data_IF_340864498564
#
_entry.id   IF_340864498564
#
_cell.length_a   1.000
_cell.length_b   1.000
_cell.length_c   1.000
_cell.angle_alpha   90.00
_cell.angle_beta   90.00
_cell.angle_gamma   90.00
#
_symmetry.space_group_name_H-M   'P 1'
#
loop_
_entity.id
_entity.type
_entity.pdbx_description
1 polymer ?
#
# COMPACT_ATOMS: atom_id res chain seq x y z
N UNK A 1 26.40 -71.01 -16.05
CA UNK A 1 26.60 -70.16 -14.96
C UNK A 1 26.01 -69.33 -14.85
N UNK A 2 24.85 -68.86 -14.17
CA UNK A 2 24.68 -68.03 -12.79
C UNK A 2 24.27 -66.98 -12.70
N UNK A 3 23.07 -66.20 -12.14
CA UNK A 3 22.45 -65.02 -11.79
C UNK A 3 23.35 -64.55 -10.53
N UNK A 4 22.92 -63.27 -10.59
CA UNK A 4 21.48 -62.29 -10.33
C UNK A 4 21.77 -60.91 -10.91
N UNK A 5 20.69 -60.19 -10.91
CA UNK A 5 19.96 -59.35 -10.33
C UNK A 5 20.13 -58.32 -9.03
N UNK A 6 19.77 -57.14 -10.02
CA UNK A 6 18.94 -56.14 -8.79
C UNK A 6 18.90 -54.52 -9.87
N UNK A 7 17.76 -53.97 -9.88
CA UNK A 7 16.53 -53.68 -9.21
C UNK A 7 16.80 -52.48 -8.15
N UNK A 8 17.34 -51.56 -8.74
CA UNK A 8 16.45 -50.08 -7.93
C UNK A 8 15.92 -49.25 -8.39
N UNK A 9 14.48 -49.30 -8.41
CA UNK A 9 13.31 -48.03 -8.97
C UNK A 9 13.68 -47.75 -7.75
N UNK A 10 14.41 -46.57 -7.67
CA UNK A 10 14.19 -45.32 -6.79
C UNK A 10 13.23 -44.54 -7.29
N UNK A 11 12.00 -44.82 -6.78
CA UNK A 11 10.94 -44.30 -6.59
C UNK A 11 11.23 -43.00 -5.81
N UNK A 12 11.13 -41.47 -6.31
CA UNK A 12 10.74 -40.37 -5.42
C UNK A 12 9.53 -40.15 -5.43
N UNK A 13 8.82 -40.46 -4.27
CA UNK A 13 8.04 -40.20 -3.41
C UNK A 13 8.10 -38.76 -3.61
N UNK A 14 6.99 -37.95 -4.40
CA UNK A 14 7.43 -36.50 -4.32
C UNK A 14 6.03 -36.45 -2.90
N UNK A 15 6.10 -36.97 -1.72
CA UNK A 15 6.02 -36.12 -0.51
C UNK A 15 5.82 -34.84 -0.62
N UNK A 16 4.38 -34.32 -1.05
CA UNK A 16 4.09 -33.10 -0.89
C UNK A 16 4.15 -32.05 0.90
N UNK A 17 5.34 -32.07 1.16
CA UNK A 17 5.54 -31.61 2.55
C UNK A 17 5.26 -30.21 1.89
N UNK A 18 3.79 -30.03 2.37
CA UNK A 18 3.38 -28.35 2.24
C UNK A 18 4.13 -28.17 3.58
N UNK A 19 4.91 -27.30 3.77
CA UNK A 19 5.95 -26.67 4.59
C UNK A 19 4.72 -25.91 5.27
N UNK A 20 3.93 -25.35 5.58
CA UNK A 20 3.07 -24.12 6.12
C UNK A 20 3.96 -22.95 6.02
N UNK A 21 4.10 -22.01 4.92
CA UNK A 21 4.34 -20.78 4.90
C UNK A 21 3.72 -20.33 6.17
N UNK A 22 4.45 -20.42 7.28
CA UNK A 22 4.59 -19.22 8.47
C UNK A 22 4.77 -17.51 8.22
N UNK A 23 3.48 -17.51 7.77
CA UNK A 23 3.46 -16.04 7.66
C UNK A 23 4.04 -14.83 9.12
N UNK A 24 5.22 -14.66 9.29
CA UNK A 24 5.78 -13.95 10.02
C UNK A 24 5.11 -12.80 10.55
N UNK A 25 4.16 -12.69 11.29
CA UNK A 25 2.75 -11.41 11.50
C UNK A 25 3.89 -9.85 11.83
N UNK A 26 2.63 -8.86 10.48
CA UNK A 26 2.93 -7.26 10.40
C UNK A 26 4.42 -6.96 10.61
N UNK A 27 4.73 -6.89 9.53
CA UNK A 27 5.88 -5.52 9.26
C UNK A 27 7.37 -6.43 9.09
N UNK A 28 7.14 -7.65 8.07
CA UNK A 28 8.61 -8.31 7.19
C UNK A 28 8.29 -7.57 5.86
N UNK A 29 9.00 -6.44 5.77
CA UNK A 29 8.98 -5.37 4.68
C UNK A 29 9.56 -6.36 3.49
N UNK A 30 9.43 -6.68 2.37
CA UNK A 30 9.64 -7.67 1.10
C UNK A 30 11.40 -7.58 0.88
N UNK A 31 12.03 -6.72 1.19
CA UNK A 31 13.29 -7.41 1.56
C UNK A 31 13.76 -8.60 2.45
N UNK A 32 13.13 -8.54 3.71
CA UNK A 32 13.55 -9.82 4.36
C UNK A 32 12.22 -10.81 4.33
N UNK A 33 11.17 -10.80 3.64
CA UNK A 33 10.98 -11.66 3.01
C UNK A 33 11.41 -12.70 1.60
N UNK A 34 11.59 -10.91 0.91
CA UNK A 34 12.34 -12.09 -0.42
C UNK A 34 14.05 -12.72 0.23
N UNK A 35 14.56 -11.94 0.84
CA UNK A 35 15.95 -12.51 1.30
C UNK A 35 15.89 -13.71 1.93
N UNK A 36 14.63 -14.40 2.88
CA UNK A 36 14.51 -15.75 2.77
C UNK A 36 14.49 -16.50 2.04
N UNK A 37 13.45 -16.20 1.14
CA UNK A 37 12.46 -16.93 -0.16
C UNK A 37 13.67 -17.34 -1.29
N UNK A 38 14.76 -16.27 -1.19
CA UNK A 38 15.70 -16.07 -2.23
C UNK A 38 17.00 -17.08 -1.48
N UNK A 39 17.41 -16.94 -0.37
CA UNK A 39 17.85 -17.83 0.32
C UNK A 39 17.58 -19.29 0.63
N UNK A 40 16.50 -19.92 0.47
CA UNK A 40 15.93 -20.98 0.30
C UNK A 40 15.93 -21.44 -1.35
N UNK A 41 15.84 -20.58 -2.34
CA UNK A 41 16.12 -21.15 -3.93
C UNK A 41 17.35 -21.46 -4.28
N UNK A 42 18.23 -20.05 -3.73
CA UNK A 42 19.19 -20.05 -3.96
C UNK A 42 20.45 -21.26 -3.08
N UNK A 43 19.85 -21.60 -2.00
CA UNK A 43 20.39 -22.88 -1.52
C UNK A 43 19.77 -23.96 -1.67
N UNK A 44 19.18 -24.12 -3.08
CA UNK A 44 18.19 -25.44 -3.81
C UNK A 44 19.27 -25.61 -5.48
N UNK A 45 20.08 -24.25 -5.81
CA UNK A 45 20.32 -24.38 -7.44
C UNK A 45 21.58 -24.45 -7.34
N UNK A 46 22.43 -24.30 -6.13
CA UNK A 46 23.71 -23.88 -6.07
C UNK A 46 24.47 -25.44 -6.18
N UNK A 47 24.46 -26.23 -7.55
CA UNK A 47 25.30 -27.13 -7.50
C UNK A 47 26.63 -27.61 -6.64
N UNK A 48 26.40 -27.65 -5.35
CA UNK A 48 27.38 -28.51 -4.61
C UNK A 48 28.27 -27.51 -3.47
N UNK A 49 27.31 -26.50 -3.29
CA UNK A 49 27.67 -25.26 -1.93
C UNK A 49 26.50 -24.35 -2.08
N UNK A 50 25.54 -24.98 -0.85
CA UNK A 50 24.51 -24.86 -0.54
C UNK A 50 24.25 -23.85 0.53
N UNK A 51 25.22 -23.71 1.53
CA UNK A 51 25.71 -22.08 2.17
C UNK A 51 25.81 -20.63 1.05
N UNK A 52 26.91 -21.18 0.34
CA UNK A 52 27.25 -19.93 -0.56
C UNK A 52 26.01 -19.34 -1.63
N UNK A 53 25.00 -20.59 -2.21
CA UNK A 53 23.64 -20.39 -2.72
C UNK A 53 23.14 -19.78 -1.91
N UNK A 54 22.89 -19.92 -0.70
CA UNK A 54 21.70 -19.42 -0.37
C UNK A 54 21.82 -17.80 0.32
N UNK A 55 23.60 -17.58 0.25
CA UNK A 55 23.49 -16.02 0.65
C UNK A 55 23.91 -15.39 -1.05
N UNK A 56 23.90 -15.51 -1.96
CA UNK A 56 23.57 -15.66 -3.20
C UNK A 56 22.19 -15.16 -3.60
N UNK A 57 21.38 -16.36 -3.32
CA UNK A 57 20.19 -16.55 -3.08
C UNK A 57 19.57 -15.21 -2.02
N UNK A 58 19.55 -15.20 -0.93
CA UNK A 58 19.77 -14.19 0.30
C UNK A 58 19.58 -12.69 -0.44
N UNK A 59 21.03 -12.59 -1.20
CA UNK A 59 20.86 -10.96 -1.88
C UNK A 59 20.35 -10.96 -2.72
N UNK A 60 20.13 -11.69 -4.18
CA UNK A 60 19.39 -11.35 -5.04
C UNK A 60 17.49 -11.20 -4.90
N UNK A 61 17.21 -12.39 -3.85
CA UNK A 61 15.86 -11.58 -3.26
C UNK A 61 15.64 -10.59 -2.55
N UNK A 62 16.39 -10.16 -1.76
CA UNK A 62 16.76 -8.97 -0.93
C UNK A 62 16.22 -8.14 -1.73
N UNK A 63 17.06 -7.69 -2.63
CA UNK A 63 17.29 -6.92 -4.38
C UNK A 63 15.82 -6.47 -4.57
N UNK A 64 15.30 -8.06 -5.35
CA UNK A 64 13.81 -8.00 -6.12
C UNK A 64 13.14 -7.49 -5.04
N UNK A 65 12.95 -7.53 -3.37
CA UNK A 65 11.94 -6.83 -2.76
C UNK A 65 12.45 -5.58 -2.38
N UNK A 66 13.48 -5.09 -2.19
CA UNK A 66 14.24 -4.05 -1.69
C UNK A 66 14.44 -2.74 -2.66
N UNK A 67 14.37 -2.93 -3.93
CA UNK A 67 14.71 -1.32 -4.94
C UNK A 67 12.81 -0.63 -4.83
N UNK A 68 11.82 -1.70 -4.50
CA UNK A 68 10.13 -0.45 -4.83
C UNK A 68 9.94 -0.20 -3.26
N UNK A 69 10.34 -1.34 -2.37
CA UNK A 69 10.39 -1.37 -0.97
C UNK A 69 11.24 -0.15 -0.22
N UNK A 70 12.42 0.23 -0.51
CA UNK A 70 13.55 1.88 -0.05
C UNK A 70 13.23 2.94 -0.65
N UNK A 71 12.26 3.03 -2.11
CA UNK A 71 11.17 3.89 -2.58
C UNK A 71 10.66 4.27 -1.81
N UNK A 72 8.75 3.33 -1.67
CA UNK A 72 8.47 3.54 -0.96
C UNK A 72 8.43 3.75 0.94
N UNK A 73 9.65 3.22 1.50
CA UNK A 73 9.81 3.09 2.81
C UNK A 73 10.28 4.77 2.98
N UNK A 74 10.83 5.29 2.03
CA UNK A 74 11.41 6.62 2.03
C UNK A 74 10.43 8.00 1.96
N UNK A 75 9.54 7.72 0.49
CA UNK A 75 8.00 8.11 0.73
C UNK A 75 7.11 8.20 2.07
N UNK A 76 6.97 7.19 2.75
CA UNK A 76 6.37 7.19 3.93
C UNK A 76 7.23 7.93 5.30
N UNK A 77 8.75 7.96 5.20
CA UNK A 77 9.01 8.65 6.66
C UNK A 77 8.94 9.83 5.92
N UNK A 78 8.90 10.53 4.90
CA UNK A 78 9.12 12.34 4.30
C UNK A 78 7.75 12.47 4.48
N UNK A 79 6.33 11.76 3.94
CA UNK A 79 5.04 11.68 4.43
C UNK A 79 4.84 12.19 6.14
N UNK A 80 5.20 11.06 6.60
CA UNK A 80 5.04 11.09 8.20
C UNK A 80 5.73 12.35 8.14
N UNK A 81 7.06 12.86 7.99
CA UNK A 81 7.80 13.74 8.73
C UNK A 81 6.76 15.09 8.64
N UNK A 82 6.76 15.25 7.40
CA UNK A 82 5.98 16.54 6.57
C UNK A 82 4.87 16.94 7.49
N UNK A 83 3.94 15.74 7.41
CA UNK A 83 2.28 15.52 7.92
C UNK A 83 2.19 15.11 9.71
N UNK A 84 3.61 15.51 10.21
CA UNK A 84 3.08 15.38 11.72
C UNK A 84 2.51 16.92 12.26
N UNK A 85 1.10 16.34 13.34
CA UNK A 85 0.66 17.30 13.42
C UNK A 85 -0.23 17.78 12.39
N UNK A 86 -0.36 17.70 11.24
CA UNK A 86 -1.67 18.14 10.39
C UNK A 86 -3.06 17.34 10.52
N UNK A 87 -2.65 15.77 11.29
CA UNK A 87 -3.74 15.45 11.70
C UNK A 87 -4.83 14.42 10.08
N UNK A 88 -3.62 14.18 9.82
CA UNK A 88 -3.55 13.38 7.96
C UNK A 88 -2.76 12.19 8.86
N UNK A 89 -3.22 10.74 8.86
CA UNK A 89 -3.23 9.78 9.00
C UNK A 89 -2.23 9.19 7.90
N UNK A 90 -1.13 8.60 8.30
CA UNK A 90 -0.19 7.95 7.32
C UNK A 90 0.05 6.31 7.35
N UNK A 91 -0.63 5.61 6.93
CA UNK A 91 -0.54 3.75 7.12
C UNK A 91 0.10 3.83 5.78
N UNK A 92 0.36 2.36 6.02
CA UNK A 92 0.69 1.12 5.13
C UNK A 92 -0.14 0.05 5.26
N UNK A 93 -0.25 0.34 3.67
CA UNK A 93 -1.35 -1.43 3.59
C UNK A 93 -0.49 -2.34 2.21
N UNK A 94 -0.13 -2.92 2.78
CA UNK A 94 1.02 -4.18 1.66
C UNK A 94 1.57 -2.78 1.08
N UNK A 95 2.36 -2.98 -0.51
CA UNK A 95 3.08 -2.36 -0.83
C UNK A 95 2.64 -0.66 -1.18
N UNK A 96 1.09 -0.51 -0.54
CA UNK A 96 0.46 0.77 -0.92
C UNK A 96 0.86 2.13 0.33
N UNK A 97 0.96 3.06 -0.27
CA UNK A 97 1.13 3.80 1.30
C UNK A 97 -0.39 4.80 1.17
N UNK A 98 -0.85 4.58 2.43
CA UNK A 98 -2.23 5.02 2.68
C UNK A 98 -2.24 6.33 3.07
N UNK A 99 -2.66 7.49 2.78
CA UNK A 99 -3.25 9.15 3.58
C UNK A 99 -4.82 8.70 3.79
N UNK A 100 -4.81 8.65 5.12
CA UNK A 100 -6.47 9.46 5.61
C UNK A 100 -6.57 10.90 6.00
N UNK A 101 -7.18 11.65 5.23
CA UNK A 101 -7.70 13.06 5.43
C UNK A 101 -8.73 13.22 5.54
N UNK A 102 -8.91 13.65 6.73
CA UNK A 102 -10.03 13.52 7.80
C UNK A 102 -11.31 14.45 7.03
N UNK A 103 -12.34 14.07 6.58
CA UNK A 103 -13.11 14.99 6.30
C UNK A 103 -13.61 16.43 6.94
N UNK A 104 -14.23 16.38 8.24
CA UNK A 104 -14.47 17.59 8.93
C UNK A 104 -13.57 18.59 9.07
N UNK A 105 -12.50 18.14 9.42
CA UNK A 105 -10.88 19.03 9.48
C UNK A 105 -10.93 19.77 8.13
N UNK A 106 -11.59 19.39 6.65
CA UNK A 106 -10.76 19.19 5.65
C UNK A 106 -12.03 20.22 4.83
N UNK A 107 -13.19 19.88 5.18
CA UNK A 107 -14.17 20.43 4.25
C UNK A 107 -15.26 21.07 4.94
N UNK A 108 -15.96 21.80 4.33
CA UNK A 108 -17.06 22.69 5.30
C UNK A 108 -18.03 21.57 5.56
N UNK A 109 -19.06 21.88 6.06
CA UNK A 109 -20.22 20.71 6.50
C UNK A 109 -21.21 20.71 4.85
N UNK A 110 -21.26 19.48 4.53
CA UNK A 110 -21.93 19.12 3.37
C UNK A 110 -21.42 19.96 2.23
N UNK A 111 -20.18 20.53 2.38
CA UNK A 111 -19.66 20.69 1.57
C UNK A 111 -18.31 20.03 0.08
N UNK A 112 -18.16 20.16 -0.47
CA UNK A 112 -16.74 19.61 -1.35
C UNK A 112 -15.46 20.80 -1.67
N UNK A 113 -15.71 22.17 -0.72
CA UNK A 113 -14.79 23.04 -0.49
C UNK A 113 -13.63 22.99 0.68
N UNK A 114 -12.29 22.79 0.02
CA UNK A 114 -11.24 22.73 0.94
C UNK A 114 -11.55 23.82 1.56
N UNK A 115 -11.52 24.02 3.38
CA UNK A 115 -11.22 24.84 4.23
C UNK A 115 -9.49 25.33 3.70
N UNK A 116 -9.37 26.73 3.98
CA UNK A 116 -8.25 27.40 3.76
C UNK A 116 -6.88 26.64 4.72
N UNK A 117 -7.56 26.41 6.15
CA UNK A 117 -6.86 26.20 7.19
C UNK A 117 -6.14 24.53 6.34
N UNK A 118 -6.71 24.07 5.66
CA UNK A 118 -5.91 22.86 4.94
C UNK A 118 -5.34 22.95 4.12
N UNK A 119 -5.09 23.89 3.55
CA UNK A 119 -4.07 24.46 1.94
C UNK A 119 -3.36 24.00 2.42
N UNK A 120 -2.21 24.41 3.50
CA UNK A 120 -0.83 23.63 3.78
C UNK A 120 -0.50 22.15 4.24
N UNK A 121 -1.60 21.75 4.83
CA UNK A 121 -1.27 19.89 4.97
C UNK A 121 -1.26 19.69 3.40
N UNK A 122 -1.97 19.79 2.53
CA UNK A 122 -2.18 19.50 1.16
C UNK A 122 -0.69 20.17 0.52
N UNK A 123 -0.19 21.11 0.58
CA UNK A 123 0.82 21.44 0.29
C UNK A 123 1.98 20.59 0.46
N UNK A 124 2.31 19.95 1.73
CA UNK A 124 2.95 18.84 2.24
C UNK A 124 3.06 17.89 1.21
N UNK A 125 1.41 17.29 1.28
CA UNK A 125 1.28 16.20 0.05
C UNK A 125 1.67 16.79 -0.98
N UNK A 126 1.57 17.43 -1.58
CA UNK A 126 1.78 17.71 -3.12
C UNK A 126 3.07 17.82 -3.40
N UNK A 127 3.85 18.28 -2.44
CA UNK A 127 5.48 18.43 -2.69
C UNK A 127 6.08 17.23 -2.19
N UNK A 128 5.48 16.02 -1.51
CA UNK A 128 6.30 14.80 -1.62
C UNK A 128 5.77 13.88 -2.51
N UNK A 129 4.57 14.37 -2.87
CA UNK A 129 3.86 13.32 -4.54
C UNK A 129 4.72 13.58 -5.07
N UNK A 130 5.29 15.37 -5.67
CA UNK A 130 6.37 15.91 -6.88
C UNK A 130 7.76 15.39 -6.72
N UNK A 131 8.35 15.24 -5.11
CA UNK A 131 9.91 14.77 -5.16
C UNK A 131 9.34 13.05 -5.63
N UNK A 132 8.61 12.09 -5.32
CA UNK A 132 8.17 11.00 -5.64
C UNK A 132 7.31 10.46 -6.72
N UNK A 133 8.13 10.68 -8.02
CA UNK A 133 7.42 10.76 -9.41
C UNK A 133 6.73 9.43 -9.54
N UNK A 134 7.21 8.92 -8.94
CA UNK A 134 7.50 7.01 -9.49
C UNK A 134 5.92 6.02 -9.44
N UNK A 135 4.98 6.73 -9.09
CA UNK A 135 4.03 6.33 -8.76
C UNK A 135 2.61 6.85 -9.11
N UNK A 136 1.69 5.92 -8.88
CA UNK A 136 0.19 5.84 -9.20
C UNK A 136 -0.66 6.90 -7.75
N UNK A 137 -1.76 7.49 -7.63
CA UNK A 137 -2.32 7.93 -6.53
C UNK A 137 -4.33 7.74 -6.78
N UNK A 138 -4.67 7.20 -6.30
CA UNK A 138 -5.77 7.30 -6.09
C UNK A 138 -6.48 7.49 -5.05
N UNK A 139 -7.38 8.48 -5.71
CA UNK A 139 -8.09 10.04 -4.79
C UNK A 139 -9.52 9.24 -4.45
N UNK A 140 -10.55 8.51 -3.40
CA UNK A 140 -11.37 8.45 -2.87
C UNK A 140 -11.76 8.86 -1.90
N UNK A 141 -12.72 9.59 -2.33
CA UNK A 141 -13.98 9.80 -1.33
C UNK A 141 -14.73 9.27 -0.43
N UNK A 142 -15.14 9.24 0.69
CA UNK A 142 -16.28 8.21 1.48
C UNK A 142 -16.69 9.53 2.83
N UNK A 143 -17.95 8.93 2.87
CA UNK A 143 -18.99 10.05 3.74
C UNK A 143 -19.22 8.55 4.87
N UNK A 144 -20.43 9.09 5.30
CA UNK A 144 -21.21 8.29 6.54
C UNK A 144 -22.40 8.12 6.09
N UNK A 145 -22.86 6.90 6.95
CA UNK A 145 -24.33 6.65 6.44
C UNK A 145 -25.79 7.62 6.35
N UNK A 146 -25.50 9.12 6.67
CA UNK A 146 -26.70 9.86 6.99
C UNK A 146 -26.86 10.01 5.33
N UNK A 147 -28.22 10.51 5.22
CA UNK A 147 -28.07 11.20 4.25
C UNK A 147 -29.03 10.36 2.89
N UNK A 148 -29.23 10.47 1.90
CA UNK A 148 -29.45 9.45 0.60
C UNK A 148 -28.31 8.99 -0.24
N UNK A 149 -28.17 7.53 -0.05
CA UNK A 149 -26.88 7.01 -0.90
C UNK A 149 -26.25 7.81 -2.48
N UNK A 150 -27.45 7.92 -2.73
CA UNK A 150 -26.79 9.01 -4.28
C UNK A 150 -26.44 10.22 -3.89
N UNK A 151 -26.58 10.98 -2.53
CA UNK A 151 -26.31 12.24 -2.58
C UNK A 151 -24.80 12.00 -2.11
N UNK A 152 -24.97 10.72 -1.09
CA UNK A 152 -23.55 10.50 -0.73
C UNK A 152 -22.53 10.03 -2.00
N UNK A 153 -22.95 9.46 -2.73
CA UNK A 153 -22.07 8.85 -3.80
C UNK A 153 -21.24 10.57 -4.38
N UNK A 154 -22.17 11.50 -4.80
CA UNK A 154 -21.97 12.73 -5.53
C UNK A 154 -21.25 13.25 -4.79
N UNK A 155 -21.38 13.59 -3.08
CA UNK A 155 -20.55 14.35 -2.36
C UNK A 155 -19.04 13.74 -2.38
N UNK A 156 -19.15 12.68 -1.79
CA UNK A 156 -17.78 11.65 -1.91
C UNK A 156 -16.67 12.15 -3.14
N UNK A 157 -17.01 11.31 -4.49
CA UNK A 157 -16.47 12.46 -5.71
C UNK A 157 -16.40 13.55 -5.68
N UNK A 158 -17.51 14.47 -5.50
CA UNK A 158 -16.95 15.70 -5.25
C UNK A 158 -15.62 16.46 -4.46
N UNK A 159 -15.76 15.89 -3.24
CA UNK A 159 -14.02 15.93 -2.34
C UNK A 159 -12.90 15.40 -2.43
N UNK A 160 -13.60 13.89 -3.70
CA UNK A 160 -12.08 13.52 -4.10
C UNK A 160 -11.74 14.46 -5.03
N UNK A 161 -12.89 14.55 -5.94
CA UNK A 161 -12.21 15.76 -7.26
C UNK A 161 -11.61 17.32 -6.49
N UNK A 162 -12.21 17.46 -5.78
CA UNK A 162 -11.61 18.72 -5.08
C UNK A 162 -10.02 18.70 -4.10
N UNK A 163 -9.74 17.60 -3.53
CA UNK A 163 -8.47 17.59 -3.43
C UNK A 163 -7.46 17.19 -4.57
N UNK A 164 -8.05 16.18 -5.91
CA UNK A 164 -7.25 15.71 -6.79
C UNK A 164 -6.61 17.22 -7.48
N UNK A 165 -7.79 17.95 -7.67
CA UNK A 165 -7.76 19.19 -8.51
C UNK A 165 -6.62 20.16 -7.53
N UNK A 166 -6.86 20.30 -6.65
CA UNK A 166 -5.61 21.05 -5.70
C UNK A 166 -4.64 20.59 -5.32
N UNK A 167 -4.27 19.21 -5.39
CA UNK A 167 -2.51 18.71 -5.79
C UNK A 167 -2.05 18.43 -6.82
N UNK A 168 -2.74 18.73 -8.08
CA UNK A 168 -2.70 18.68 -9.38
C UNK A 168 -2.12 20.42 -9.46
N UNK A 169 -3.29 21.23 -8.98
CA UNK A 169 -2.69 22.75 -9.16
C UNK A 169 -1.18 23.02 -8.38
N UNK A 170 -0.81 22.55 -7.50
CA UNK A 170 0.56 21.93 -6.71
C UNK A 170 1.54 21.12 -7.65
N UNK A 171 1.50 21.04 -8.99
CA UNK A 171 2.62 20.62 -10.08
C UNK A 171 2.59 18.83 -10.10
N UNK A 172 1.27 17.98 -8.92
CA UNK A 172 1.42 16.77 -9.16
C UNK A 172 1.04 16.43 -10.78
N UNK A 173 1.33 15.60 -11.78
CA UNK A 173 0.87 15.24 -12.71
C UNK A 173 -0.32 14.98 -12.85
N UNK A 174 -1.37 15.44 -14.00
CA UNK A 174 -2.53 14.55 -13.25
C UNK A 174 -2.86 13.06 -13.85
N UNK A 175 -1.96 12.47 -14.68
CA UNK A 175 -2.34 11.17 -15.46
C UNK A 175 -1.89 10.54 -14.59
N UNK A 176 -0.83 10.95 -13.25
CA UNK A 176 -1.12 9.92 -12.56
C UNK A 176 -1.87 9.41 -11.15
N UNK A 177 -2.87 10.75 -11.25
CA UNK A 177 -3.89 10.37 -10.33
C UNK A 177 -5.49 9.93 -11.00
N UNK A 178 -5.87 8.83 -10.31
CA UNK A 178 -7.19 8.55 -10.79
C UNK A 178 -8.01 9.48 -9.41
N UNK A 179 -9.37 9.14 -9.73
CA UNK A 179 -10.41 10.19 -8.91
C UNK A 179 -11.63 8.89 -8.26
N UNK A 180 -12.23 8.65 -7.43
CA UNK A 180 -13.22 8.22 -7.53
C UNK A 180 -14.40 8.31 -6.05
N UNK A 181 -15.56 8.49 -6.00
CA UNK A 181 -16.65 7.79 -5.06
C UNK A 181 -17.04 7.09 -4.29
N UNK A 182 -16.66 6.50 -3.20
CA UNK A 182 -17.28 5.58 -2.58
C UNK A 182 -18.64 5.46 -1.61
N UNK A 183 -18.94 6.85 -1.54
CA UNK A 183 -20.28 7.46 -0.44
C UNK A 183 -20.03 6.10 0.52
N UNK A 184 -21.00 5.57 1.09
CA UNK A 184 -21.32 5.04 2.58
C UNK A 184 -20.45 3.65 2.31
N UNK A 185 -20.38 2.88 1.35
CA UNK A 185 -20.44 1.30 0.89
C UNK A 185 -19.20 0.90 1.63
N UNK A 186 -17.74 1.73 1.95
CA UNK A 186 -16.76 1.40 2.53
C UNK A 186 -16.06 2.07 4.11
N UNK A 187 -16.82 1.89 4.70
CA UNK A 187 -17.11 2.23 5.95
C UNK A 187 -15.93 1.65 6.95
N UNK A 188 -14.70 2.67 7.11
CA UNK A 188 -13.63 2.12 8.00
C UNK A 188 -14.07 1.39 9.48
N UNK A 189 -15.35 2.00 10.13
CA UNK A 189 -15.67 2.06 11.55
C UNK A 189 -17.16 2.04 11.19
N UNK A 190 -17.75 1.92 12.93
CA UNK A 190 -19.64 1.88 12.76
C UNK A 190 -19.99 2.97 12.18
N UNK A 191 -20.99 3.05 11.64
CA UNK A 191 -21.85 4.11 11.08
C UNK A 191 -23.17 4.21 12.54
N UNK A 192 -22.66 3.14 13.51
CA UNK A 192 -23.97 3.21 14.89
C UNK A 192 -23.30 4.68 15.77
N UNK A 193 -22.21 5.10 15.55
CA UNK A 193 -21.36 5.92 17.05
C UNK A 193 -21.11 7.35 15.86
N UNK A 194 -21.27 8.22 17.05
CA UNK A 194 -20.82 9.12 16.03
C UNK A 194 -19.48 9.55 15.69
N UNK A 195 -18.52 9.01 16.74
CA UNK A 195 -17.51 8.94 16.58
C UNK A 195 -16.95 8.20 15.29
N UNK A 196 -17.67 6.84 14.86
CA UNK A 196 -17.28 5.88 14.07
C UNK A 196 -17.90 6.78 12.36
N UNK A 197 -18.93 7.51 12.48
CA UNK A 197 -19.21 8.35 11.70
C UNK A 197 -18.53 9.23 11.29
N UNK A 198 -17.47 9.85 12.22
CA UNK A 198 -16.50 11.22 11.70
C UNK A 198 -15.07 10.44 11.18
N UNK A 199 -14.96 9.20 11.66
CA UNK A 199 -13.81 8.49 10.72
C UNK A 199 -14.64 8.05 9.03
N UNK A 200 -15.70 7.65 9.20
CA UNK A 200 -16.12 7.67 7.75
C UNK A 200 -16.29 8.29 6.91
N UNK A 201 -15.94 10.11 7.20
CA UNK A 201 -15.78 11.14 6.28
C UNK A 201 -14.47 11.36 6.51
N UNK A 202 -13.77 10.64 5.47
CA UNK A 202 -12.27 10.78 4.97
C UNK A 202 -12.52 11.07 3.62
N UNK A 203 -11.19 11.26 2.84
CA UNK A 203 -11.05 10.89 2.18
C UNK A 203 -9.21 10.19 1.80
N UNK A 204 -9.10 9.14 1.42
CA UNK A 204 -8.26 8.28 1.06
C UNK A 204 -7.30 8.77 -0.10
N UNK A 205 -6.08 8.74 0.02
CA UNK A 205 -5.48 8.60 -1.13
C UNK A 205 -3.98 7.27 -0.81
N UNK A 206 -4.38 6.78 -1.77
CA UNK A 206 -3.75 5.38 -2.06
C UNK A 206 -2.70 5.76 -3.12
N UNK A 207 -1.25 5.55 -2.55
CA UNK A 207 -0.60 5.98 -3.10
C UNK A 207 0.47 4.41 -3.71
N UNK A 208 0.10 4.23 -5.03
CA UNK A 208 0.77 2.83 -5.46
C UNK A 208 2.06 2.94 -6.37
N UNK A 209 3.49 2.05 -6.14
CA UNK A 209 4.32 1.62 -7.23
C UNK A 209 4.19 1.59 -8.69
N UNK A 210 4.62 2.61 -8.99
CA UNK A 210 4.74 1.93 -10.73
C UNK A 210 5.13 0.38 -10.75
N UNK A 211 4.74 -0.57 -11.12
CA UNK A 211 5.66 -1.51 -11.39
C UNK A 211 4.78 -2.94 -11.02
N UNK A 212 3.47 -2.73 -10.86
CA UNK A 212 2.57 -3.98 -10.89
C UNK A 212 1.00 -3.82 -12.56
#
# INVERSE_FOLDING_TARGET
MRFPKILIVAGLAISLASCQFDSAPNTIGGAAAGGLAGAGIGALVSGGNRGAGALIGAGVGALAGGAIGNYMDRQQADMRRNLAGTGIGVNRRGDNLVLEIPGDVTFATDSASIKPAFYGPLDQVAATLNQYTSTYIDVVGHTDNTGAAEYNQRLSEARARSVADYISSRGVYPPRINIGGAGEDQPKASNATAAGRQENRRVELTIRPNGQ
#
